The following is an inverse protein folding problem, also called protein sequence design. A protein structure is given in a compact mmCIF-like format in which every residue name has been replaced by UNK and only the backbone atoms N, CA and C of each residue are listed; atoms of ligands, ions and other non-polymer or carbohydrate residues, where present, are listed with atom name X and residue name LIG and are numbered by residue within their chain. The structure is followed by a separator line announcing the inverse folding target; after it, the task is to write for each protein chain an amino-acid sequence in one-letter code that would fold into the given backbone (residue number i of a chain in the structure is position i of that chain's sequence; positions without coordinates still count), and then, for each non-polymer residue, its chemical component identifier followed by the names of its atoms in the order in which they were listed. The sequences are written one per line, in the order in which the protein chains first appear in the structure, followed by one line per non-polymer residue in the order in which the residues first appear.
data_IF_373997079093
#
_entry.id   IF_373997079093
#
_cell.length_a   1.000
_cell.length_b   1.000
_cell.length_c   1.000
_cell.angle_alpha   90.00
_cell.angle_beta   90.00
_cell.angle_gamma   90.00
#
_symmetry.space_group_name_H-M   'P 1'
#
loop_
_entity.id
_entity.type
_entity.pdbx_description
1 polymer ?
#
# COMPACT_ATOMS: atom_id res chain seq x y z
N UNK A 1 -11.34 -2.43 5.22
CA UNK A 1 -10.87 -2.98 4.11
C UNK A 1 -9.76 -3.89 3.52
N UNK A 2 -8.29 -3.63 4.52
CA UNK A 2 -7.03 -4.50 4.06
C UNK A 2 -6.82 -5.42 4.90
N UNK A 3 -8.05 -5.72 6.18
CA UNK A 3 -7.86 -6.84 6.82
C UNK A 3 -8.76 -7.80 6.02
N UNK A 4 -10.14 -7.33 5.60
CA UNK A 4 -11.09 -8.08 4.78
C UNK A 4 -10.34 -8.60 3.67
N UNK A 5 -9.53 -7.47 2.91
CA UNK A 5 -8.40 -7.93 1.52
C UNK A 5 -7.35 -8.94 2.07
N UNK A 6 -7.07 -9.14 2.88
CA UNK A 6 -5.94 -10.33 3.67
C UNK A 6 -6.47 -11.23 4.09
N UNK A 7 -7.71 -11.55 4.41
CA UNK A 7 -8.57 -12.77 4.84
C UNK A 7 -9.22 -13.09 4.33
N UNK A 8 -9.37 -12.47 2.98
CA UNK A 8 -9.94 -13.20 1.74
C UNK A 8 -8.67 -13.89 0.68
N UNK A 9 -8.00 -12.95 1.06
CA UNK A 9 -6.63 -13.71 0.16
C UNK A 9 -5.58 -15.21 0.57
N UNK A 10 -6.50 -15.27 1.87
CA UNK A 10 -5.34 -16.44 2.37
C UNK A 10 -5.97 -17.98 1.82
N UNK A 11 -6.73 -17.97 0.93
CA UNK A 11 -7.31 -19.03 0.42
C UNK A 11 -6.43 -19.36 -1.10
N UNK A 12 -5.12 -19.21 -1.46
CA UNK A 12 -4.47 -19.60 -2.89
C UNK A 12 -3.44 -20.10 -3.01
N UNK A 13 -3.73 -21.62 -3.12
CA UNK A 13 -2.22 -22.35 -3.06
C UNK A 13 -2.36 -22.01 -5.02
N UNK A 14 -0.97 -21.41 -5.06
CA UNK A 14 -0.73 -21.30 -6.19
C UNK A 14 -0.92 -22.65 -7.74
N UNK A 15 -1.84 -22.48 -8.86
CA UNK A 15 -1.56 -22.75 -9.50
C UNK A 15 -2.02 -21.91 -10.88
N UNK A 16 -0.47 -21.46 -11.68
CA UNK A 16 -0.13 -20.90 -12.78
C UNK A 16 -0.77 -21.92 -14.06
N UNK A 17 -1.66 -22.18 -14.52
CA UNK A 17 -1.99 -22.52 -15.55
C UNK A 17 -2.09 -21.48 -16.78
N UNK A 18 -0.96 -21.20 -17.66
CA UNK A 18 -0.45 -20.87 -18.94
C UNK A 18 -1.26 -21.63 -19.93
N UNK A 19 -2.71 -20.73 -20.22
CA UNK A 19 -3.53 -21.17 -21.64
C UNK A 19 -3.98 -19.72 -21.47
N UNK A 20 -3.35 -18.47 -22.47
CA UNK A 20 -3.52 -17.38 -23.09
C UNK A 20 -4.45 -17.87 -24.08
N UNK A 21 -5.94 -17.82 -24.35
CA UNK A 21 -6.78 -17.30 -24.86
C UNK A 21 -7.27 -16.21 -25.15
N UNK A 22 -6.73 -15.70 -26.32
CA UNK A 22 -6.82 -14.34 -26.68
C UNK A 22 -8.08 -13.83 -26.67
N UNK A 23 -9.16 -13.90 -25.89
CA UNK A 23 -10.67 -12.75 -26.60
C UNK A 23 -10.39 -11.84 -26.51
N UNK A 24 -10.69 -11.45 -27.59
CA UNK A 24 -11.21 -9.66 -28.07
C UNK A 24 -12.07 -9.36 -27.61
N UNK A 25 -12.58 -9.01 -26.14
CA UNK A 25 -14.25 -8.67 -26.05
C UNK A 25 -13.78 -7.24 -25.14
N UNK A 26 -14.99 -6.14 -25.85
CA UNK A 26 -15.01 -5.01 -25.09
C UNK A 26 -15.10 -5.21 -23.79
N UNK A 27 -14.08 -4.10 -23.36
CA UNK A 27 -14.18 -3.84 -22.00
C UNK A 27 -15.72 -3.60 -21.27
N UNK A 28 -16.49 -4.34 -20.37
CA UNK A 28 -17.47 -4.29 -19.56
C UNK A 28 -17.19 -2.81 -18.89
N UNK A 29 -18.38 -2.33 -18.54
CA UNK A 29 -18.41 -1.27 -17.89
C UNK A 29 -18.24 -1.06 -16.52
N UNK A 30 -17.96 -2.12 -16.53
CA UNK A 30 -17.46 -3.28 -14.50
C UNK A 30 -15.87 -3.19 -14.95
N UNK A 31 -14.97 -3.43 -15.86
CA UNK A 31 -13.59 -3.40 -16.25
C UNK A 31 -13.05 -2.11 -16.25
N UNK A 32 -13.94 -1.36 -16.72
CA UNK A 32 -13.49 0.34 -17.18
C UNK A 32 -13.71 1.08 -15.38
N UNK A 33 -15.13 0.85 -14.64
CA UNK A 33 -15.07 1.40 -13.40
C UNK A 33 -14.28 0.83 -12.56
N UNK A 34 -13.47 -0.77 -12.50
CA UNK A 34 -12.60 -0.87 -11.39
C UNK A 34 -11.12 -0.57 -11.94
N UNK A 35 -10.71 -0.41 -13.35
CA UNK A 35 -9.31 0.12 -14.04
C UNK A 35 -9.34 1.54 -13.31
N UNK A 36 -10.49 2.85 -13.41
CA UNK A 36 -10.55 3.61 -12.82
C UNK A 36 -10.49 4.23 -11.34
N UNK A 37 -11.17 2.93 -10.64
CA UNK A 37 -10.77 2.88 -9.21
C UNK A 37 -9.30 2.60 -8.88
N UNK A 38 -8.82 1.79 -9.61
CA UNK A 38 -7.16 1.00 -9.42
C UNK A 38 -6.64 2.40 -10.02
N UNK A 39 -6.70 3.22 -10.74
CA UNK A 39 -5.74 4.57 -11.25
C UNK A 39 -5.91 5.38 -9.88
N UNK A 40 -7.07 5.61 -9.24
CA UNK A 40 -7.48 6.28 -8.13
C UNK A 40 -6.34 6.64 -6.96
N UNK A 41 -6.38 4.92 -6.95
CA UNK A 41 -5.75 4.67 -5.70
C UNK A 41 -4.01 4.54 -6.41
N UNK A 42 -3.44 4.28 -7.47
CA UNK A 42 -2.39 4.77 -7.61
C UNK A 42 -1.81 6.68 -7.86
N UNK A 43 -2.76 7.23 -7.80
CA UNK A 43 -2.55 8.70 -7.73
C UNK A 43 -2.31 8.79 -5.96
N UNK A 44 -3.40 7.89 -5.12
CA UNK A 44 -3.40 8.72 -3.96
C UNK A 44 -1.89 8.04 -2.95
N UNK A 45 -1.65 7.28 -3.52
CA UNK A 45 -0.12 6.70 -3.03
C UNK A 45 1.31 7.42 -3.50
N UNK A 46 0.87 8.03 -4.49
CA UNK A 46 2.22 8.95 -5.07
C UNK A 46 1.81 10.42 -4.55
N UNK A 47 0.62 10.86 -4.07
CA UNK A 47 0.19 12.20 -3.43
C UNK A 47 1.43 12.30 -2.19
N UNK A 48 1.85 13.93 -2.01
CA UNK A 48 2.54 14.28 -1.07
C UNK A 48 1.60 13.90 0.41
N UNK A 49 0.62 14.50 0.56
CA UNK A 49 -0.10 14.50 1.51
C UNK A 49 -0.45 12.72 2.10
N UNK A 50 -0.15 12.00 1.55
CA UNK A 50 -0.39 10.76 1.75
C UNK A 50 1.26 10.20 1.79
N UNK A 51 2.12 10.47 1.77
CA UNK A 51 3.87 10.40 2.14
C UNK A 51 3.81 11.03 3.62
N UNK A 52 3.16 12.58 4.00
CA UNK A 52 3.36 13.58 4.77
C UNK A 52 2.55 12.68 5.84
N UNK A 53 1.54 11.99 5.59
CA UNK A 53 0.52 11.46 6.73
C UNK A 53 1.10 10.26 7.20
N UNK A 54 2.04 9.02 6.20
CA UNK A 54 2.93 8.27 7.37
C UNK A 54 4.07 8.71 8.09
N UNK A 55 4.85 9.86 7.25
CA UNK A 55 5.70 10.25 8.25
C UNK A 55 5.10 11.19 9.00
N UNK A 56 4.21 11.87 9.74
CA UNK A 56 3.52 11.64 10.74
C UNK A 56 3.77 11.22 11.76
N UNK A 57 2.92 9.96 11.11
CA UNK A 57 2.44 8.80 12.44
C UNK A 57 4.17 7.82 12.33
N UNK A 58 4.64 8.14 11.49
CA UNK A 58 6.27 7.17 11.94
C UNK A 58 6.91 8.77 12.94
N UNK A 59 6.93 9.76 13.17
CA UNK A 59 7.27 10.58 14.14
C UNK A 59 6.31 10.84 15.34
N UNK A 60 5.31 10.18 15.56
CA UNK A 60 4.78 10.18 16.32
C UNK A 60 5.14 9.07 17.33
N UNK A 61 5.44 7.75 16.94
CA UNK A 61 5.29 6.40 17.32
C UNK A 61 6.96 5.61 16.96
N UNK A 62 8.42 6.44 16.33
CA UNK A 62 8.89 5.52 16.08
C UNK A 62 10.24 5.45 17.61
N UNK A 63 10.18 5.91 18.57
CA UNK A 63 10.72 5.52 20.16
C UNK A 63 10.33 4.56 20.37
N UNK A 64 8.67 4.21 20.64
CA UNK A 64 8.58 2.61 20.65
C UNK A 64 9.07 1.83 19.85
N UNK A 65 9.40 1.49 19.17
CA UNK A 65 9.94 0.42 18.47
C UNK A 65 11.31 0.04 19.16
N UNK A 66 11.48 -0.95 19.18
CA UNK A 66 13.26 -1.74 19.40
C UNK A 66 13.17 -3.08 18.20
N UNK A 67 14.64 -3.14 18.26
CA UNK A 67 15.23 -4.08 17.12
C UNK A 67 15.60 -5.47 18.06
N UNK A 68 14.35 -5.88 18.60
CA UNK A 68 14.60 -6.74 19.53
C UNK A 68 13.28 -7.91 19.02
N UNK A 69 13.96 -9.58 18.86
CA UNK A 69 12.37 -10.38 18.69
C UNK A 69 11.36 -10.46 19.07
N UNK A 70 11.55 -9.93 20.57
CA UNK A 70 9.94 -9.96 20.70
C UNK A 70 9.55 -8.90 21.00
N UNK A 71 7.69 -8.86 20.49
CA UNK A 71 7.22 -7.16 20.50
C UNK A 71 6.97 -7.27 21.44
N UNK A 72 6.93 -5.37 21.69
CA UNK A 72 6.05 -4.89 22.41
C UNK A 72 4.58 -5.37 22.44
N UNK A 73 3.84 -5.27 24.08
CA UNK A 73 2.33 -5.14 23.44
C UNK A 73 1.76 -4.02 22.97
N UNK A 74 2.53 -2.80 23.11
CA UNK A 74 1.56 -1.52 22.40
C UNK A 74 1.89 -1.65 21.16
N UNK A 75 2.79 -2.52 20.16
CA UNK A 75 3.06 -2.11 18.48
C UNK A 75 1.79 -3.13 17.83
N UNK A 76 0.50 -3.72 18.24
CA UNK A 76 -0.79 -4.25 18.13
C UNK A 76 -1.44 -3.12 18.26
N UNK A 77 -1.71 -2.23 18.93
CA UNK A 77 -2.12 -1.55 19.13
C UNK A 77 -1.90 0.23 18.18
N UNK A 78 -0.85 0.20 18.32
CA UNK A 78 0.19 1.58 16.91
C UNK A 78 -0.18 0.51 15.71
N UNK A 79 -0.21 -0.58 15.25
CA UNK A 79 -0.37 -0.91 13.94
C UNK A 79 -1.69 -1.15 13.53
N UNK A 80 -2.89 -1.37 14.41
CA UNK A 80 -4.41 -0.88 14.44
C UNK A 80 -4.45 0.19 13.83
N UNK A 81 -3.79 1.26 14.63
CA UNK A 81 -3.94 2.68 14.74
C UNK A 81 -3.48 3.20 13.58
N UNK A 82 -2.61 2.39 13.09
CA UNK A 82 -2.09 2.95 11.68
C UNK A 82 -2.69 2.20 10.64
N UNK A 83 -3.32 0.86 10.16
CA UNK A 83 -3.95 0.52 9.41
C UNK A 83 -5.64 1.17 9.32
N UNK A 84 -5.83 1.69 10.33
CA UNK A 84 -7.26 2.10 10.30
C UNK A 84 -7.23 3.50 9.70
N UNK A 85 -5.99 3.88 10.17
CA UNK A 85 -5.57 5.61 9.17
C UNK A 85 -5.58 5.70 7.79
N UNK A 86 -4.84 4.53 7.76
CA UNK A 86 -4.21 4.61 6.15
C UNK A 86 -6.00 4.04 4.90
N UNK A 87 -6.28 3.19 5.76
CA UNK A 87 -7.78 2.36 5.14
C UNK A 87 -8.64 3.75 5.00
N UNK A 88 -8.95 4.93 6.30
CA UNK A 88 -9.66 5.32 6.35
C UNK A 88 -9.50 6.61 5.36
N UNK A 89 -7.68 6.83 4.87
CA UNK A 89 -7.12 8.08 4.01
C UNK A 89 -7.92 7.37 2.68
N UNK A 90 -7.62 6.40 2.41
CA UNK A 90 -8.16 5.89 0.96
C UNK A 90 -9.63 5.88 0.90
N UNK A 91 -10.36 5.33 1.71
CA UNK A 91 -11.83 5.53 1.56
C UNK A 91 -12.43 7.07 1.03
N UNK A 92 -11.97 7.55 2.23
CA UNK A 92 -12.43 8.99 1.97
C UNK A 92 -12.48 10.01 0.65
N UNK A 93 -10.99 8.95 0.17
CA UNK A 93 -10.69 9.73 -1.69
C UNK A 93 -11.45 8.73 -2.11
N UNK A 94 -11.46 8.01 -2.32
CA UNK A 94 -12.35 7.21 -3.41
C UNK A 94 -13.78 7.28 -3.34
N UNK A 95 -14.34 7.96 -1.83
CA UNK A 95 -16.18 8.38 -2.25
C UNK A 95 -15.30 9.71 -2.36
N UNK A 96 -14.98 10.60 -2.55
CA UNK A 96 -15.27 11.82 -3.08
C UNK A 96 -14.64 11.82 -4.47
N UNK A 97 -14.22 10.99 -5.62
CA UNK A 97 -13.58 11.20 -6.25
C UNK A 97 -14.83 9.99 -7.38
N UNK A 98 -15.04 9.49 -6.76
CA UNK A 98 -15.97 8.28 -7.73
C UNK A 98 -17.64 8.06 -6.81
N UNK A 99 -18.61 9.06 -7.64
CA UNK A 99 -19.81 9.38 -7.32
C UNK A 99 -21.04 7.93 -6.80
N UNK A 100 -21.02 7.27 -6.12
CA UNK A 100 -22.03 6.17 -5.50
C UNK A 100 -20.72 5.29 -5.52
N UNK A 101 -19.92 5.23 -4.73
CA UNK A 101 -18.90 4.13 -4.55
C UNK A 101 -19.27 3.58 -3.31
N UNK A 102 -19.14 2.02 -3.52
CA UNK A 102 -19.36 0.99 -2.29
C UNK A 102 -17.94 0.68 -2.48
N UNK A 103 -17.55 0.37 -1.05
CA UNK A 103 -15.90 0.12 -1.06
C UNK A 103 -16.83 -1.67 -0.46
N UNK A 104 -17.15 -2.14 -0.11
CA UNK A 104 -17.92 -3.28 -0.33
C UNK A 104 -17.78 -3.73 -1.70
N UNK A 105 -18.73 -3.15 -2.79
CA UNK A 105 -18.37 -3.67 -4.05
C UNK A 105 -17.25 -4.17 -4.42
N UNK A 106 -16.11 -2.90 -4.64
CA UNK A 106 -14.62 -2.88 -4.33
C UNK A 106 -13.90 -4.06 -4.22
N UNK A 107 -14.34 -4.48 -3.00
CA UNK A 107 -13.44 -5.02 -1.91
C UNK A 107 -13.62 -6.51 -2.49
N UNK A 108 -15.31 -7.07 -3.06
CA UNK A 108 -15.63 -8.27 -4.05
C UNK A 108 -14.87 -8.56 -5.62
N UNK A 109 -14.97 -7.04 -6.10
CA UNK A 109 -14.31 -6.99 -7.45
C UNK A 109 -12.75 -7.38 -7.89
N UNK A 110 -12.33 -6.66 -6.44
CA UNK A 110 -10.85 -7.14 -5.88
C UNK A 110 -10.38 -8.60 -6.00
N UNK A 111 -11.31 -9.45 -5.68
CA UNK A 111 -11.24 -10.92 -5.38
C UNK A 111 -10.94 -11.28 -6.58
N UNK A 112 -12.35 -11.16 -6.97
CA UNK A 112 -12.50 -12.02 -8.96
C UNK A 112 -11.55 -11.85 -9.41
N UNK A 113 -10.93 -10.75 -9.81
CA UNK A 113 -10.02 -9.93 -10.74
C UNK A 113 -8.30 -10.01 -9.94
N UNK A 114 -8.36 -10.85 -8.76
CA UNK A 114 -6.63 -10.03 -8.65
C UNK A 114 -5.44 -10.88 -9.54
N UNK A 115 -5.67 -11.55 -10.38
CA UNK A 115 -4.89 -11.81 -11.23
C UNK A 115 -4.98 -11.21 -12.70
N UNK A 116 -5.44 -10.16 -12.31
CA UNK A 116 -5.49 -9.93 -13.70
C UNK A 116 -5.02 -8.32 -13.69
N UNK A 117 -4.58 -7.58 -12.24
CA UNK A 117 -4.43 -6.46 -11.77
C UNK A 117 -2.22 -6.78 -11.90
N UNK A 118 -1.81 -5.45 -11.87
CA UNK A 118 -0.67 -5.25 -11.86
C UNK A 118 -0.56 -5.41 -10.25
N UNK A 119 0.71 -5.79 -10.16
CA UNK A 119 0.29 -6.51 -9.17
C UNK A 119 1.30 -5.80 -7.81
N UNK A 120 1.88 -4.35 -8.47
CA UNK A 120 2.60 -3.76 -7.33
C UNK A 120 1.52 -2.68 -6.55
N UNK A 121 0.34 -2.05 -7.15
CA UNK A 121 -0.50 -1.82 -6.41
C UNK A 121 -1.17 -2.64 -5.02
N UNK A 122 -1.41 -3.99 -5.09
CA UNK A 122 -1.94 -4.95 -4.44
C UNK A 122 -0.66 -4.85 -3.60
N UNK A 123 0.67 -5.44 -3.90
CA UNK A 123 1.76 -5.68 -3.16
C UNK A 123 2.11 -4.38 -2.04
N UNK A 124 2.11 -3.37 -2.86
CA UNK A 124 1.43 -1.92 -1.68
C UNK A 124 0.52 -1.51 -0.81
N UNK A 125 -0.77 -2.10 -1.17
CA UNK A 125 -1.94 -2.32 -0.52
C UNK A 125 -1.61 -3.81 0.97
N UNK A 126 -0.91 -4.90 0.78
CA UNK A 126 -1.33 -5.54 0.91
C UNK A 126 0.10 -5.34 2.17
N UNK A 127 1.54 -4.68 1.81
CA UNK A 127 1.91 -4.20 2.77
C UNK A 127 1.75 -3.41 3.88
N UNK A 128 0.87 -2.34 3.35
CA UNK A 128 -0.18 -1.92 5.37
C UNK A 128 -0.99 -2.34 5.49
N UNK A 129 -0.99 -4.18 5.75
CA UNK A 129 -1.60 -4.76 6.62
C UNK A 129 -0.76 -5.81 6.90
N UNK A 130 0.78 -5.81 6.81
CA UNK A 130 1.55 -6.87 6.89
C UNK A 130 2.34 -6.14 8.40
N UNK A 131 1.78 -6.71 9.69
CA UNK A 131 2.57 -6.30 10.34
C UNK A 131 3.77 -6.41 10.08
N UNK A 132 4.96 -6.98 9.66
CA UNK A 132 6.24 -7.75 9.67
C UNK A 132 6.78 -6.48 8.44
N UNK A 133 6.30 -5.94 7.85
CA UNK A 133 7.00 -5.24 7.06
C UNK A 133 6.51 -3.38 7.47
N UNK A 134 5.63 -3.45 8.78
CA UNK A 134 4.97 -2.22 8.99
C UNK A 134 6.26 -2.37 10.12
N UNK A 135 6.67 -2.84 11.05
CA UNK A 135 7.59 -2.95 12.28
C UNK A 135 9.33 -2.43 11.23
N UNK A 136 9.27 -3.37 10.38
CA UNK A 136 10.49 -3.08 9.56
C UNK A 136 10.68 -1.61 9.04
N UNK A 137 9.71 -1.25 8.81
CA UNK A 137 9.07 0.17 8.77
C UNK A 137 9.48 1.25 9.30
N UNK A 138 9.25 0.95 10.48
CA UNK A 138 9.53 1.91 11.42
C UNK A 138 11.28 1.37 12.59
N UNK A 139 12.11 0.43 12.51
CA UNK A 139 12.86 0.28 12.77
C UNK A 139 13.74 0.90 11.55
N UNK A 140 13.88 1.02 10.57
CA UNK A 140 14.80 1.56 9.39
C UNK A 140 14.15 3.23 9.65
N UNK A 141 13.12 3.55 9.71
CA UNK A 141 13.07 5.14 10.33
C UNK A 141 13.51 5.22 11.63
N UNK A 142 13.49 4.43 12.93
CA UNK A 142 14.22 4.29 14.22
C UNK A 142 15.38 4.82 13.89
N UNK A 143 16.49 3.97 12.66
CA UNK A 143 17.57 3.89 12.50
C UNK A 143 17.96 5.01 11.85
N UNK A 144 17.26 5.62 10.57
CA UNK A 144 17.75 7.37 10.09
C UNK A 144 17.50 7.74 11.17
N UNK A 145 16.55 8.32 12.28
CA UNK A 145 17.13 9.49 13.43
C UNK A 145 17.84 9.36 14.60
N UNK A 146 18.31 7.95 14.31
CA UNK A 146 19.59 7.87 14.68
C UNK A 146 20.84 8.08 14.54
N UNK A 147 20.95 8.57 13.11
CA UNK A 147 21.85 8.52 12.23
C UNK A 147 22.55 7.27 11.98
N UNK A 148 22.02 5.88 11.85
CA UNK A 148 22.76 4.67 11.46
C UNK A 148 22.23 4.80 10.00
N UNK A 149 21.55 5.27 9.38
CA UNK A 149 21.54 5.39 7.88
C UNK A 149 21.75 6.82 7.67
N UNK A 150 22.34 6.85 6.60
CA UNK A 150 22.57 8.01 5.50
C UNK A 150 21.64 8.25 4.77
N UNK A 151 21.23 9.81 4.65
CA UNK A 151 19.94 10.22 4.54
C UNK A 151 20.11 10.25 2.80
N UNK A 152 20.14 9.33 1.88
CA UNK A 152 20.37 8.60 0.31
C UNK A 152 19.33 10.21 -0.19
N UNK A 153 18.46 10.85 0.53
CA UNK A 153 17.48 12.07 -0.31
C UNK A 153 18.72 13.04 -1.07
N UNK A 154 19.92 13.36 0.13
CA UNK A 154 20.96 14.42 -0.58
C UNK A 154 22.03 13.78 -1.32
N UNK A 155 22.28 12.43 -1.90
CA UNK A 155 23.01 11.77 -2.70
C UNK A 155 22.80 12.13 -4.08
N UNK A 156 21.64 12.10 -4.75
CA UNK A 156 21.51 12.13 -6.16
C UNK A 156 21.73 13.64 -6.42
N UNK A 157 22.53 14.00 -6.47
CA UNK A 157 23.07 14.97 -7.91
C UNK A 157 23.32 14.22 -8.96
N UNK A 158 22.33 14.95 -9.76
CA UNK A 158 22.67 13.97 -11.51
C UNK A 158 24.01 15.21 -11.86
N UNK A 159 25.29 14.99 -11.69
CA UNK A 159 26.07 15.85 -12.46
C UNK A 159 25.74 15.57 -13.60
N UNK A 160 24.96 16.62 -14.16
CA UNK A 160 24.81 16.72 -16.09
C UNK A 160 26.63 17.27 -16.15
N UNK A 161 27.60 16.08 -16.74
CA UNK A 161 28.57 16.45 -17.23
C UNK A 161 28.44 16.97 -18.80
N UNK A 162 28.39 18.25 -18.61
CA UNK A 162 28.92 18.99 -19.72
C UNK A 162 29.74 18.22 -21.21
N UNK A 163 29.43 17.78 -21.53
CA UNK A 163 30.34 17.56 -22.56
C UNK A 163 31.28 18.98 -23.39
N UNK A 164 32.21 19.19 -23.09
CA UNK A 164 33.15 20.30 -24.21
C UNK A 164 34.15 19.90 -25.05
#
# INVERSE_FOLDING_TARGET
MMKRFREQCRGFESKCSDDLEIVSTQASDQDIFFDSVIGHIEDILMEENFQELQKCFMEKYWHEFEDEEENKLCYMNIFKEYTDTIEKHIEIHLVKMIPNFSMDEFIEQLQTRKNELNGEVFEMLFTFSDFIAFKEMFLDYKAMKDGRVEDLSKGICITSGILH
#
